data_IF_542446089515
#
_entry.id   IF_542446089515
#
_cell.length_a   1.000
_cell.length_b   1.000
_cell.length_c   1.000
_cell.angle_alpha   90.00
_cell.angle_beta   90.00
_cell.angle_gamma   90.00
#
_symmetry.space_group_name_H-M   'P 1'
#
loop_
_entity.id
_entity.type
_entity.pdbx_description
1 polymer ?
#
# COMPACT_ATOMS: atom_id res chain seq x y z
N UNK A 1 -23.29 7.90 -1.89
CA UNK A 1 -22.53 8.96 -0.70
C UNK A 1 -21.60 8.93 0.40
N UNK A 2 -20.61 9.14 0.55
CA UNK A 2 -19.84 9.35 1.67
C UNK A 2 -20.57 9.81 2.80
N UNK A 3 -21.33 9.64 3.93
CA UNK A 3 -21.52 10.26 4.84
C UNK A 3 -20.40 11.18 5.46
N UNK A 4 -20.50 12.52 5.51
CA UNK A 4 -19.47 13.58 5.96
C UNK A 4 -19.04 14.01 7.21
N UNK A 5 -19.66 13.04 7.97
CA UNK A 5 -19.23 12.87 9.60
C UNK A 5 -19.00 11.46 9.82
N UNK A 6 -18.80 10.75 9.01
CA UNK A 6 -17.70 9.58 9.60
C UNK A 6 -16.50 9.74 9.50
N UNK A 7 -15.15 10.13 10.12
CA UNK A 7 -14.15 10.11 10.24
C UNK A 7 -13.47 8.42 9.64
N UNK A 8 -12.92 8.78 8.80
CA UNK A 8 -12.31 7.53 7.86
C UNK A 8 -11.63 6.74 8.75
N UNK A 9 -12.04 5.13 8.27
CA UNK A 9 -11.32 3.57 9.24
C UNK A 9 -10.17 3.51 8.79
N UNK A 10 -9.51 4.10 7.19
CA UNK A 10 -8.33 3.73 6.82
C UNK A 10 -8.22 4.66 5.82
N UNK A 11 -6.88 4.94 5.28
CA UNK A 11 -6.58 6.15 4.44
C UNK A 11 -5.20 5.25 3.37
N UNK A 12 -5.36 5.12 2.31
CA UNK A 12 -4.30 4.45 1.33
C UNK A 12 -3.83 5.65 0.24
N UNK A 13 -2.42 6.10 0.14
CA UNK A 13 -1.86 6.39 -0.99
C UNK A 13 -1.17 5.97 -2.01
N UNK A 14 -1.88 5.95 -2.73
CA UNK A 14 -1.32 4.93 -4.54
C UNK A 14 -0.33 5.48 -5.31
N UNK A 15 0.70 5.28 -5.45
CA UNK A 15 1.27 5.33 -6.75
C UNK A 15 1.71 4.21 -7.93
N UNK A 16 2.00 4.26 -9.22
CA UNK A 16 2.18 3.62 -10.01
C UNK A 16 3.51 4.13 -10.03
N UNK A 17 4.11 2.72 -10.48
CA UNK A 17 6.15 2.67 -10.82
C UNK A 17 6.29 2.01 -11.53
N UNK A 18 7.42 2.06 -12.41
CA UNK A 18 8.19 1.40 -13.33
C UNK A 18 9.25 0.31 -12.04
N UNK A 19 9.80 0.70 -11.12
CA UNK A 19 10.40 -0.15 -10.53
C UNK A 19 10.23 -0.05 -8.99
N UNK A 20 10.53 0.31 -7.88
CA UNK A 20 10.55 0.08 -6.95
C UNK A 20 11.56 -0.70 -6.10
N UNK A 21 12.40 0.17 -4.85
CA UNK A 21 13.53 -0.30 -4.22
C UNK A 21 12.99 -0.70 -2.34
N UNK A 22 12.99 -1.48 -1.94
CA UNK A 22 12.37 -0.99 -0.25
C UNK A 22 13.46 -1.72 0.40
N UNK A 23 13.71 -0.77 1.40
CA UNK A 23 14.79 -1.80 2.83
C UNK A 23 13.57 -2.24 3.50
N UNK A 24 13.73 -3.69 3.68
CA UNK A 24 13.15 -4.67 4.59
C UNK A 24 13.90 -4.90 6.17
N UNK A 25 15.31 -4.62 6.14
CA UNK A 25 15.80 -5.02 7.09
C UNK A 25 17.13 -3.57 7.44
N UNK A 26 17.08 -2.70 8.27
CA UNK A 26 18.40 -1.99 8.42
C UNK A 26 19.69 -2.61 8.20
N UNK A 27 20.39 -2.29 7.80
CA UNK A 27 21.95 -2.66 8.55
C UNK A 27 22.10 -3.10 10.42
N UNK A 28 23.05 -4.12 10.32
CA UNK A 28 23.32 -4.26 12.01
C UNK A 28 24.77 -4.29 11.70
N UNK A 29 25.80 -4.20 13.00
CA UNK A 29 27.00 -4.39 12.55
C UNK A 29 27.91 -5.34 11.72
N UNK A 30 27.50 -6.70 11.34
CA UNK A 30 27.65 -7.47 11.08
C UNK A 30 26.96 -7.97 10.02
N UNK A 31 26.06 -7.23 9.40
CA UNK A 31 25.33 -7.72 8.02
C UNK A 31 24.57 -5.90 7.38
N UNK A 32 24.94 -6.21 6.28
CA UNK A 32 24.24 -4.88 5.17
C UNK A 32 22.54 -5.17 5.37
N UNK A 33 21.83 -4.23 4.91
CA UNK A 33 20.84 -4.09 5.02
C UNK A 33 20.19 -5.00 3.75
N UNK A 34 18.61 -5.03 4.34
CA UNK A 34 18.23 -6.31 3.30
C UNK A 34 17.23 -5.47 2.40
N UNK A 35 16.51 -5.75 1.79
CA UNK A 35 16.15 -4.57 0.34
C UNK A 35 15.01 -5.94 -0.65
N UNK A 36 14.05 -5.45 -0.52
CA UNK A 36 13.29 -6.30 -1.86
C UNK A 36 12.59 -5.09 -2.76
N UNK A 37 12.36 -5.59 -4.21
CA UNK A 37 12.49 -4.63 -5.07
C UNK A 37 10.80 -5.12 -5.89
N UNK A 38 10.27 -4.01 -6.77
CA UNK A 38 9.13 -4.99 -7.82
C UNK A 38 9.61 -4.02 -9.00
N UNK A 39 9.10 -4.97 -9.98
CA UNK A 39 9.26 -4.30 -11.38
C UNK A 39 7.91 -3.63 -11.66
N UNK A 40 7.36 -3.10 -12.81
CA UNK A 40 6.56 -2.24 -13.33
C UNK A 40 4.68 -2.57 -12.31
N UNK A 41 4.68 -1.75 -11.62
CA UNK A 41 3.25 -2.03 -10.55
C UNK A 41 3.04 -0.72 -9.93
N UNK A 42 2.51 -1.41 -9.10
CA UNK A 42 1.59 -0.41 -7.81
C UNK A 42 2.12 -0.29 -6.57
N UNK A 43 2.51 0.47 -5.91
CA UNK A 43 2.63 1.15 -4.80
C UNK A 43 1.53 1.87 -3.83
N UNK A 44 1.43 0.61 -2.62
CA UNK A 44 0.27 1.11 -2.07
C UNK A 44 1.09 1.72 -0.39
N UNK A 45 0.39 2.33 -0.06
CA UNK A 45 1.01 3.30 1.26
C UNK A 45 -0.38 3.30 2.15
N UNK A 46 -0.38 2.47 3.32
CA UNK A 46 -1.56 2.02 4.24
C UNK A 46 -1.52 2.98 5.66
N UNK A 47 -2.63 3.36 5.76
CA UNK A 47 -2.78 3.82 7.57
C UNK A 47 -4.23 3.44 7.88
N UNK A 48 -4.27 3.22 8.83
CA UNK A 48 -5.46 2.56 9.87
C UNK A 48 -5.79 3.96 10.62
N UNK A 49 -7.03 3.68 11.20
CA UNK A 49 -7.16 4.73 12.17
C UNK A 49 -8.57 4.35 13.33
N UNK A 50 -8.19 4.76 14.41
CA UNK A 50 -9.07 4.36 15.60
C UNK A 50 -10.59 3.65 15.08
N UNK A 51 -11.29 2.07 15.41
CA UNK A 51 -12.35 2.31 14.65
C UNK A 51 -12.26 0.93 14.15
N UNK A 52 -10.85 0.99 13.35
CA UNK A 52 -10.89 -0.02 12.41
C UNK A 52 -10.84 -1.73 13.00
N UNK A 53 -11.48 -2.25 12.50
CA UNK A 53 -11.58 -3.63 12.61
C UNK A 53 -11.30 -4.51 11.12
N UNK A 54 -11.27 -5.63 11.16
CA UNK A 54 -10.81 -6.46 10.20
C UNK A 54 -11.75 -6.54 9.06
N UNK A 55 -12.94 -6.14 9.39
CA UNK A 55 -14.08 -5.92 8.44
C UNK A 55 -13.98 -5.28 7.10
N UNK A 56 -12.80 -4.09 7.59
CA UNK A 56 -12.67 -2.98 6.21
C UNK A 56 -11.76 -3.92 5.04
N UNK A 57 -11.01 -5.05 5.62
CA UNK A 57 -10.14 -5.38 4.71
C UNK A 57 -10.37 -5.30 3.19
N UNK A 58 -11.68 -6.74 2.82
CA UNK A 58 -11.93 -7.35 1.89
C UNK A 58 -12.38 -6.13 0.94
N UNK A 59 -13.15 -5.01 1.64
CA UNK A 59 -13.37 -3.63 0.86
C UNK A 59 -12.22 -2.99 0.46
N UNK A 60 -10.84 -3.13 1.52
CA UNK A 60 -9.83 -2.17 1.08
C UNK A 60 -9.66 -3.13 -0.84
N UNK A 61 -9.19 -4.34 -0.05
CA UNK A 61 -7.89 -4.98 -1.27
C UNK A 61 -8.83 -4.97 -2.43
N UNK A 62 -10.04 -5.26 -2.45
CA UNK A 62 -11.21 -5.15 -3.40
C UNK A 62 -11.05 -3.88 -4.39
N UNK A 63 -11.22 -2.92 -3.40
CA UNK A 63 -11.34 -1.48 -4.52
C UNK A 63 -9.63 -0.95 -4.90
N UNK A 64 -8.82 -1.65 -4.06
CA UNK A 64 -7.44 -1.03 -4.59
C UNK A 64 -6.80 -1.69 -5.68
N UNK A 65 -7.27 -3.01 -5.73
CA UNK A 65 -6.93 -3.50 -6.69
C UNK A 65 -7.62 -3.70 -7.98
N UNK A 66 -8.67 -3.06 -7.90
CA UNK A 66 -9.85 -3.08 -9.00
C UNK A 66 -9.79 -1.63 -9.16
N UNK A 67 -9.13 -0.76 -8.88
CA UNK A 67 -9.14 0.79 -9.11
C UNK A 67 -8.43 1.12 -10.51
N UNK A 68 -8.86 1.52 -11.82
CA UNK A 68 -7.79 1.96 -13.26
C UNK A 68 -7.23 2.63 -12.98
N UNK A 69 -6.26 2.55 -12.63
CA UNK A 69 -5.21 3.34 -12.66
C UNK A 69 -3.69 3.56 -13.41
N UNK A 70 -3.83 2.13 -13.26
CA UNK A 70 -2.67 1.54 -14.26
C UNK A 70 -2.61 1.68 -15.82
N UNK A 71 -1.84 2.43 -16.95
CA UNK A 71 -1.77 2.81 -17.65
C UNK A 71 -1.42 1.41 -18.64
N UNK A 72 -2.40 0.82 -19.26
CA UNK A 72 -1.68 0.30 -20.90
C UNK A 72 -1.05 0.40 -21.66
N UNK A 73 -0.63 -0.27 -22.77
CA UNK A 73 0.10 0.25 -24.09
C UNK A 73 -0.29 0.78 -24.82
N UNK A 74 -1.79 1.14 -24.83
CA UNK A 74 -2.85 1.88 -25.71
C UNK A 74 -2.78 3.15 -25.18
N UNK A 75 -2.73 3.38 -24.20
CA UNK A 75 -2.96 4.94 -22.88
C UNK A 75 -4.41 4.65 -21.86
N UNK A 76 -4.81 3.55 -22.30
CA UNK A 76 -6.34 3.13 -21.58
C UNK A 76 -5.86 2.83 -19.69
N UNK A 77 -6.55 3.05 -18.90
CA UNK A 77 -6.26 3.16 -17.84
C UNK A 77 -6.84 1.50 -17.11
N UNK A 78 -6.34 0.83 -16.82
CA UNK A 78 -7.02 -0.22 -16.38
C UNK A 78 -6.61 -0.71 -14.43
N UNK A 79 -7.00 -1.67 -14.31
CA UNK A 79 -6.82 -2.20 -12.95
C UNK A 79 -4.98 -2.73 -12.61
N UNK A 80 -4.56 -3.03 -11.29
CA UNK A 80 -3.83 -3.24 -11.27
C UNK A 80 -3.43 -5.00 -11.75
N UNK A 81 -4.70 -5.74 -11.74
CA UNK A 81 -4.83 -7.01 -11.87
C UNK A 81 -5.04 -7.10 -13.28
N UNK A 82 -5.54 -6.26 -13.95
CA UNK A 82 -5.38 -6.41 -15.95
C UNK A 82 -4.72 -6.13 -16.23
N UNK A 83 -3.31 -5.96 -15.33
CA UNK A 83 -2.25 -5.12 -16.08
C UNK A 83 -1.17 -6.08 -15.89
N UNK A 84 -1.29 -7.01 -15.22
CA UNK A 84 -0.87 -8.15 -14.47
C UNK A 84 0.35 -7.01 -13.89
N UNK A 85 0.13 -6.27 -12.76
CA UNK A 85 1.20 -5.09 -12.21
C UNK A 85 1.67 -5.79 -10.54
N UNK A 86 2.65 -5.89 -10.86
CA UNK A 86 3.52 -6.12 -9.28
C UNK A 86 3.27 -5.13 -8.20
N UNK A 87 2.90 -5.52 -6.98
CA UNK A 87 2.68 -4.57 -5.66
C UNK A 87 3.45 -4.22 -4.68
N UNK A 88 3.72 -3.53 -3.97
CA UNK A 88 4.66 -3.20 -2.84
C UNK A 88 3.94 -2.09 -2.08
N UNK A 89 3.43 -3.26 -0.93
CA UNK A 89 2.90 -2.71 0.11
C UNK A 89 3.69 -1.78 1.33
N UNK A 90 3.03 -0.46 1.88
CA UNK A 90 3.95 -0.04 2.19
C UNK A 90 3.60 0.32 3.48
N UNK A 91 3.78 0.49 5.19
CA UNK A 91 2.73 0.46 5.88
C UNK A 91 3.50 2.43 6.43
N UNK A 92 2.81 3.43 6.34
CA UNK A 92 2.86 4.68 6.20
C UNK A 92 1.61 4.98 7.32
N UNK A 93 1.97 5.31 8.12
CA UNK A 93 0.98 5.56 9.41
C UNK A 93 1.07 7.07 9.70
N UNK A 94 1.84 7.97 8.86
CA UNK A 94 2.10 9.31 8.80
C UNK A 94 1.17 10.05 7.79
N UNK A 95 0.50 8.84 7.21
CA UNK A 95 -0.96 9.34 6.01
C UNK A 95 -2.12 9.92 7.07
N UNK A 96 -1.99 9.52 8.58
CA UNK A 96 -2.92 10.14 9.32
C UNK A 96 -3.06 11.49 10.54
N UNK A 97 -1.58 11.90 9.77
CA UNK A 97 -1.33 13.45 9.95
C UNK A 97 -1.92 14.62 9.91
N UNK A 98 -2.68 14.91 11.38
CA UNK A 98 -2.85 16.64 10.89
C UNK A 98 -2.25 17.66 11.45
N UNK A 99 -2.35 18.68 10.55
CA UNK A 99 -1.28 19.62 10.97
C UNK A 99 -1.77 20.90 12.07
N UNK A 100 -0.91 20.80 13.31
CA UNK A 100 -1.53 21.95 14.20
C UNK A 100 -0.10 22.03 14.58
N UNK A 101 -0.24 24.10 14.03
CA UNK A 101 0.95 25.13 13.61
C UNK A 101 2.14 24.66 13.26
N UNK A 102 3.33 24.19 13.45
CA UNK A 102 4.45 23.59 12.97
C UNK A 102 4.73 22.19 12.93
N UNK A 103 4.00 21.11 13.83
CA UNK A 103 3.74 20.03 14.05
C UNK A 103 2.44 19.41 13.52
N UNK A 104 3.04 18.49 13.39
CA UNK A 104 2.10 17.44 12.95
C UNK A 104 1.69 16.54 14.06
N UNK A 105 0.13 16.16 14.34
CA UNK A 105 -0.12 14.86 15.39
C UNK A 105 -0.92 13.73 14.46
N UNK A 106 -1.08 12.77 15.49
CA UNK A 106 -1.84 11.39 14.71
C UNK A 106 -2.14 10.73 15.74
N UNK A 107 -3.05 11.87 16.59
CA UNK A 107 -4.59 11.32 17.86
C UNK A 107 -5.57 10.30 16.97
N UNK A 108 -6.15 10.33 15.34
CA UNK A 108 -6.87 9.28 15.20
C UNK A 108 -6.39 8.10 14.60
N UNK A 109 -4.76 7.92 14.54
CA UNK A 109 -4.56 6.61 13.83
C UNK A 109 -4.79 5.35 15.02
N UNK A 110 -4.88 4.24 14.69
CA UNK A 110 -4.60 3.00 15.40
C UNK A 110 -3.67 2.90 16.17
N UNK A 111 -3.89 2.34 17.44
CA UNK A 111 -2.87 1.67 18.07
C UNK A 111 -1.60 0.81 17.37
N UNK A 112 -0.36 0.45 17.79
CA UNK A 112 0.93 0.31 17.05
C UNK A 112 0.64 -1.14 17.15
N UNK A 113 0.22 -2.02 17.89
CA UNK A 113 -0.30 -3.59 17.81
C UNK A 113 -1.44 -3.96 17.05
N UNK A 114 -2.29 -2.90 17.34
CA UNK A 114 -3.86 -3.34 16.39
C UNK A 114 -3.38 -3.25 14.45
N UNK A 115 -2.25 -2.17 14.60
CA UNK A 115 -2.20 -1.76 13.22
C UNK A 115 -1.38 -2.64 12.60
N UNK A 116 -0.47 -3.77 13.25
CA UNK A 116 0.69 -4.82 12.69
C UNK A 116 -0.74 -5.70 12.50
N UNK A 117 -1.41 -5.72 13.28
CA UNK A 117 -3.00 -6.86 12.96
C UNK A 117 -2.98 -6.79 11.69
N UNK A 118 -3.87 -5.38 11.49
CA UNK A 118 -4.66 -5.08 10.57
C UNK A 118 -3.77 -4.84 9.21
N UNK A 119 -1.93 -4.47 9.39
CA UNK A 119 -1.57 -4.70 8.17
C UNK A 119 -0.87 -5.92 7.69
N UNK A 120 -0.86 -6.68 8.43
CA UNK A 120 -0.49 -8.47 8.47
C UNK A 120 -1.63 -8.94 7.48
N UNK A 121 -2.58 -8.89 8.02
CA UNK A 121 -4.53 -9.49 7.58
C UNK A 121 -4.38 -8.77 6.10
N UNK A 122 -3.83 -7.03 6.10
CA UNK A 122 -4.06 -6.78 4.74
C UNK A 122 -3.07 -6.81 3.15
N UNK A 123 -2.16 -7.37 3.80
CA UNK A 123 -0.63 -8.23 3.01
C UNK A 123 -1.47 -9.32 2.99
N UNK A 124 -1.49 -10.58 3.27
CA UNK A 124 -2.43 -11.22 3.08
C UNK A 124 -3.05 -11.36 2.13
N UNK A 125 -4.48 -10.54 2.36
CA UNK A 125 -5.40 -10.52 1.29
C UNK A 125 -5.22 -9.86 0.07
N UNK A 126 -4.43 -9.32 -0.11
CA UNK A 126 -3.99 -8.59 -1.23
C UNK A 126 -2.94 -9.98 -1.88
N UNK A 127 -2.27 -10.91 -1.00
CA UNK A 127 -1.34 -12.16 -1.94
C UNK A 127 -2.77 -12.88 -2.32
N UNK A 128 -3.90 -13.04 -1.02
CA UNK A 128 -4.90 -14.51 -1.71
C UNK A 128 -5.44 -13.49 -2.87
N UNK A 129 -5.77 -12.49 -2.99
CA UNK A 129 -6.48 -11.71 -4.16
C UNK A 129 -5.38 -12.13 -5.76
N UNK A 130 -3.77 -11.73 -5.77
CA UNK A 130 -3.13 -11.94 -6.58
C UNK A 130 -3.20 -13.32 -6.70
N UNK A 131 -3.26 -14.61 -6.36
CA UNK A 131 -3.40 -15.82 -6.48
C UNK A 131 -4.02 -16.40 -6.97
N UNK A 132 -5.52 -15.61 -6.44
CA UNK A 132 -6.97 -15.78 -7.07
C UNK A 132 -6.69 -15.59 -8.51
N UNK A 133 -6.03 -14.13 -8.59
CA UNK A 133 -6.44 -14.31 -10.30
C UNK A 133 -5.49 -14.37 -11.47
N UNK A 134 -6.04 -15.16 -12.22
CA UNK A 134 -5.53 -16.18 -13.63
C UNK A 134 -4.16 -15.12 -14.46
N UNK A 135 -4.48 -13.71 -14.63
CA UNK A 135 -3.36 -13.26 -15.29
C UNK A 135 -2.62 -12.88 -14.96
N UNK A 136 -2.62 -12.98 -13.59
CA UNK A 136 -1.68 -12.01 -12.14
C UNK A 136 -0.95 -13.72 -12.27
N UNK A 137 -1.07 -14.81 -11.70
CA UNK A 137 -0.76 -15.86 -11.37
C UNK A 137 0.44 -16.27 -12.74
N UNK A 138 -0.27 -16.43 -13.92
CA UNK A 138 0.28 -16.49 -15.13
C UNK A 138 1.47 -15.72 -14.83
N UNK A 139 1.56 -14.08 -15.02
CA UNK A 139 2.57 -13.57 -15.45
C UNK A 139 3.82 -13.36 -14.07
N UNK A 140 3.60 -14.60 -13.16
CA UNK A 140 4.16 -14.44 -12.16
C UNK A 140 4.58 -12.91 -11.20
N UNK A 141 3.40 -12.42 -10.97
CA UNK A 141 2.83 -11.25 -10.34
C UNK A 141 3.20 -11.55 -9.06
N UNK A 142 4.79 -10.62 -8.69
CA UNK A 142 5.07 -10.49 -6.92
C UNK A 142 4.40 -9.28 -6.23
N UNK A 143 3.98 -10.03 -4.69
CA UNK A 143 3.88 -8.95 -4.07
C UNK A 143 4.87 -8.82 -3.23
N UNK A 144 5.69 -7.85 -2.43
CA UNK A 144 6.31 -7.63 -1.50
C UNK A 144 6.06 -6.12 -0.55
N UNK A 145 6.03 -6.22 0.63
CA UNK A 145 5.96 -5.43 1.69
C UNK A 145 6.84 -4.90 2.50
N UNK A 146 6.89 -3.64 2.96
CA UNK A 146 7.59 -2.92 4.41
C UNK A 146 7.52 -4.03 5.26
N UNK A 147 8.90 -3.73 6.03
CA UNK A 147 8.24 -4.70 7.09
C UNK A 147 8.33 -3.24 8.71
N UNK A 148 6.82 -3.78 9.08
CA UNK A 148 5.72 -3.13 9.94
C UNK A 148 7.02 -2.29 11.16
N UNK A 149 6.69 -0.95 11.46
CA UNK A 149 7.69 -0.20 12.50
C UNK A 149 9.04 -0.13 12.04
N UNK A 150 9.27 -0.52 10.99
CA UNK A 150 10.90 0.19 10.32
C UNK A 150 11.14 1.18 9.55
N UNK A 151 12.17 1.75 9.73
CA UNK A 151 11.77 2.77 8.55
C UNK A 151 11.99 2.49 7.14
N UNK A 152 11.04 3.00 6.36
CA UNK A 152 10.84 2.67 5.19
C UNK A 152 11.71 3.36 4.12
N UNK A 153 13.23 3.03 4.18
CA UNK A 153 13.94 3.54 2.88
C UNK A 153 13.74 3.33 1.72
N UNK A 154 12.94 3.96 0.74
CA UNK A 154 12.20 4.03 -0.44
C UNK A 154 13.54 4.29 -1.76
N UNK A 155 13.37 3.61 -2.94
CA UNK A 155 13.69 4.18 -4.03
C UNK A 155 12.54 4.10 -4.84
N UNK A 156 12.00 4.90 -5.90
CA UNK A 156 11.03 4.94 -6.68
C UNK A 156 11.30 5.37 -7.98
N UNK A 157 11.41 4.61 -9.65
CA UNK A 157 11.57 4.93 -10.53
C UNK A 157 9.80 5.49 -11.25
N UNK A 158 9.73 5.99 -11.92
CA UNK A 158 8.16 6.51 -12.39
C UNK A 158 7.75 7.15 -13.38
N UNK A 159 7.34 6.81 -14.58
CA UNK A 159 7.05 7.62 -15.35
C UNK A 159 5.91 8.58 -15.04
N UNK A 160 5.79 9.12 -13.97
CA UNK A 160 4.88 9.58 -13.78
C UNK A 160 3.79 8.93 -12.74
N UNK A 161 4.24 9.42 -11.56
CA UNK A 161 3.50 8.48 -10.18
C UNK A 161 2.53 8.48 -10.36
N UNK A 162 1.17 9.17 -10.97
CA UNK A 162 -0.03 9.11 -10.56
C UNK A 162 -0.69 9.06 -9.65
N UNK A 163 -0.70 10.06 -8.66
CA UNK A 163 -0.78 9.84 -7.35
C UNK A 163 -2.46 10.24 -6.99
N UNK A 164 -2.93 9.02 -5.92
CA UNK A 164 -4.42 8.81 -5.39
C UNK A 164 -4.24 9.07 -4.09
N UNK A 165 -5.16 9.19 -3.61
CA UNK A 165 -5.68 9.09 -2.21
C UNK A 165 -7.21 8.31 -2.14
N UNK A 166 -7.43 7.55 -1.47
CA UNK A 166 -8.62 6.66 -0.83
C UNK A 166 -8.74 6.76 0.44
N UNK A 167 -9.84 7.13 0.95
CA UNK A 167 -10.31 6.94 2.34
C UNK A 167 -11.81 5.75 2.70
N UNK A 168 -11.67 5.19 3.38
CA UNK A 168 -12.37 3.86 3.96
C UNK A 168 -13.08 4.05 5.07
#
# INVERSE_FOLDING_TARGET
MADPNLNPLARVLLQQCLHAQLQVKPAEPDSEAKWVEIQRGLIIYVCFFKGAGEDIIPKMVNTILNVKLSECEDGKYVSVLDLPGNILVIPQGTLGGKLKGRRMQYHANIEKEIGLELYSQFVIQCEKQLAANVKCAEAGVVLKHGTYGNRQVLRVDTNGPFTHLIEF
#
